data_IF_077496503144
#
_entry.id   IF_077496503144
#
_cell.length_a   1.000
_cell.length_b   1.000
_cell.length_c   1.000
_cell.angle_alpha   90.00
_cell.angle_beta   90.00
_cell.angle_gamma   90.00
#
_symmetry.space_group_name_H-M   'P 1'
#
loop_
_entity.id
_entity.type
_entity.pdbx_description
1 polymer ?
#
# COMPACT_ATOMS: atom_id res chain seq x y z
N UNK A 1 7.59 26.95 -21.90
CA UNK A 1 7.61 26.24 -21.24
C UNK A 1 7.99 25.98 -19.74
N UNK A 2 7.24 25.56 -18.86
CA UNK A 2 7.42 25.90 -17.31
C UNK A 2 8.81 24.48 -16.79
N UNK A 3 9.64 24.90 -16.44
CA UNK A 3 11.06 24.08 -15.36
C UNK A 3 10.48 24.25 -14.50
N UNK A 4 10.95 22.69 -13.92
CA UNK A 4 11.14 21.98 -12.50
C UNK A 4 12.21 22.11 -12.30
N UNK A 5 12.30 22.90 -10.85
CA UNK A 5 13.79 23.11 -10.19
C UNK A 5 13.61 22.09 -9.04
N UNK A 6 14.67 21.64 -9.07
CA UNK A 6 15.29 20.21 -8.53
C UNK A 6 16.23 20.91 -7.31
N UNK A 7 16.73 20.15 -5.84
CA UNK A 7 17.70 20.80 -4.88
C UNK A 7 18.18 19.44 -4.94
N UNK A 8 19.27 19.33 -4.88
CA UNK A 8 20.11 18.01 -4.51
C UNK A 8 20.67 18.35 -3.38
N UNK A 9 21.29 17.16 -2.55
CA UNK A 9 21.54 16.68 -1.30
C UNK A 9 22.89 17.96 -0.73
N UNK A 10 23.81 18.13 -1.78
CA UNK A 10 24.27 18.93 -1.42
C UNK A 10 24.33 20.69 -1.69
N UNK A 11 22.82 20.99 -1.80
CA UNK A 11 21.84 21.92 -1.93
C UNK A 11 22.57 22.67 -2.98
N UNK A 12 22.89 22.07 -4.28
CA UNK A 12 22.72 22.58 -5.60
C UNK A 12 21.58 22.30 -6.29
N UNK A 13 20.75 23.33 -6.69
CA UNK A 13 19.87 23.84 -7.43
C UNK A 13 19.97 23.43 -9.22
N UNK A 14 19.18 22.74 -9.74
CA UNK A 14 18.98 22.33 -11.18
C UNK A 14 17.89 22.62 -11.36
N UNK A 15 17.23 22.80 -13.33
CA UNK A 15 16.25 22.61 -13.75
C UNK A 15 15.97 21.58 -14.55
N UNK A 16 15.06 20.96 -14.67
CA UNK A 16 14.69 19.79 -15.32
C UNK A 16 13.00 20.59 -16.46
N UNK A 17 12.83 20.17 -17.60
CA UNK A 17 11.64 20.64 -17.94
C UNK A 17 10.54 20.20 -17.56
N UNK A 18 9.76 20.25 -17.33
CA UNK A 18 8.14 19.70 -17.30
C UNK A 18 7.28 19.15 -18.22
N UNK A 19 7.26 17.84 -18.14
CA UNK A 19 6.57 16.80 -19.16
C UNK A 19 5.51 17.28 -18.99
N UNK A 20 4.53 17.53 -20.04
CA UNK A 20 3.14 17.20 -20.60
C UNK A 20 2.68 15.74 -19.66
N UNK A 21 1.14 16.69 -19.49
CA UNK A 21 0.61 15.47 -18.32
C UNK A 21 -0.24 14.01 -19.68
N UNK A 22 0.47 13.43 -19.01
CA UNK A 22 0.59 11.61 -19.30
C UNK A 22 -0.65 11.01 -20.25
N UNK A 23 -1.87 11.70 -20.64
CA UNK A 23 -2.65 11.54 -21.67
C UNK A 23 -3.21 10.06 -21.44
N UNK A 24 -3.42 8.96 -20.12
CA UNK A 24 -3.83 8.58 -20.10
C UNK A 24 -5.66 8.17 -19.82
N UNK A 25 -6.42 7.61 -20.11
CA UNK A 25 -7.75 7.42 -19.94
C UNK A 25 -8.57 6.21 -18.94
N UNK A 26 -9.30 7.00 -18.31
CA UNK A 26 -10.27 5.66 -17.41
C UNK A 26 -10.62 4.71 -17.84
N UNK A 27 -10.54 3.28 -17.72
CA UNK A 27 -10.98 2.02 -18.39
C UNK A 27 -12.64 2.31 -18.33
N UNK A 28 -12.74 1.66 -19.79
CA UNK A 28 -14.45 1.63 -19.65
C UNK A 28 -15.12 0.74 -19.63
N UNK A 29 -14.53 -0.35 -19.19
CA UNK A 29 -14.52 -1.98 -18.25
C UNK A 29 -14.18 -1.97 -17.39
N UNK A 30 -14.03 -2.90 -16.32
CA UNK A 30 -13.33 -3.57 -15.43
C UNK A 30 -12.18 -3.96 -16.04
N UNK A 31 -10.74 -4.05 -15.13
CA UNK A 31 -9.78 -4.31 -15.66
C UNK A 31 -10.00 -5.95 -15.21
N UNK A 32 -9.17 -7.10 -16.38
CA UNK A 32 -9.32 -8.04 -15.89
C UNK A 32 -8.20 -8.92 -15.76
N UNK A 33 -7.08 -8.69 -16.36
CA UNK A 33 -5.61 -9.32 -16.40
C UNK A 33 -5.30 -9.67 -14.87
N UNK A 34 -5.62 -8.32 -13.77
CA UNK A 34 -4.86 -8.39 -12.41
C UNK A 34 -5.92 -8.03 -11.69
N UNK A 35 -6.11 -8.50 -10.85
CA UNK A 35 -6.83 -7.60 -9.33
C UNK A 35 -5.97 -6.59 -8.67
N UNK A 36 -6.02 -5.36 -8.60
CA UNK A 36 -5.25 -4.24 -7.96
C UNK A 36 -5.82 -3.93 -7.16
N UNK A 37 -5.36 -3.69 -5.67
CA UNK A 37 -5.78 -2.40 -4.94
C UNK A 37 -4.74 -1.52 -4.46
N UNK A 38 -5.13 -0.12 -4.61
CA UNK A 38 -4.30 0.91 -4.11
C UNK A 38 -4.54 1.11 -2.14
N UNK A 39 -3.77 0.59 -1.63
CA UNK A 39 -3.33 1.24 -0.27
C UNK A 39 -3.30 2.48 0.04
N UNK A 40 -4.76 3.23 0.50
CA UNK A 40 -4.85 4.48 0.37
C UNK A 40 -4.36 4.90 1.56
N UNK A 41 -3.74 6.57 1.59
CA UNK A 41 -3.57 7.65 2.99
C UNK A 41 -4.73 8.04 3.30
N UNK A 42 -4.09 8.84 4.19
CA UNK A 42 -5.65 9.92 4.80
C UNK A 42 -4.91 10.84 4.95
N UNK A 43 -6.47 11.66 4.78
CA UNK A 43 -6.17 13.43 4.88
C UNK A 43 -6.46 14.14 6.01
N UNK A 44 -5.78 14.86 6.83
CA UNK A 44 -6.00 15.48 8.01
C UNK A 44 -7.08 16.84 7.40
N UNK A 45 -7.60 17.36 8.30
CA UNK A 45 -8.12 18.67 8.35
C UNK A 45 -6.98 19.62 8.53
N UNK A 46 -7.08 20.81 7.44
CA UNK A 46 -5.66 21.63 7.60
C UNK A 46 -5.93 22.33 9.04
N UNK A 47 -6.87 22.60 9.50
CA UNK A 47 -6.49 23.36 10.81
C UNK A 47 -6.37 22.31 12.48
N UNK A 48 -6.02 20.78 11.74
CA UNK A 48 -5.95 19.79 12.48
C UNK A 48 -5.08 19.90 14.05
N UNK A 49 -4.90 20.00 15.09
CA UNK A 49 -4.09 19.26 16.20
C UNK A 49 -3.28 18.35 15.66
N UNK A 50 -2.34 18.14 14.86
CA UNK A 50 -1.48 16.95 14.10
C UNK A 50 -0.55 16.69 15.15
N UNK A 51 -0.33 17.54 16.59
CA UNK A 51 1.09 16.95 17.02
C UNK A 51 0.97 15.60 17.07
N UNK A 52 1.96 14.73 17.14
CA UNK A 52 2.41 13.39 17.22
C UNK A 52 1.80 12.90 18.99
N UNK A 53 0.70 11.90 18.82
CA UNK A 53 0.30 11.42 19.63
C UNK A 53 -1.02 11.90 20.04
N UNK A 54 -1.38 13.18 19.16
CA UNK A 54 -3.25 13.91 19.44
C UNK A 54 -4.05 12.46 18.30
N UNK A 55 -5.41 12.62 18.87
CA UNK A 55 -6.53 12.02 18.06
C UNK A 55 -6.72 12.30 16.38
N UNK A 56 -6.20 11.56 15.66
CA UNK A 56 -6.92 12.31 14.00
C UNK A 56 -7.76 13.26 14.16
N UNK A 57 -7.94 14.09 13.23
CA UNK A 57 -9.04 14.92 12.59
C UNK A 57 -9.28 14.42 11.56
N UNK A 58 -9.90 13.43 10.65
CA UNK A 58 -9.76 13.60 9.51
C UNK A 58 -10.57 14.64 8.67
N UNK A 59 -10.18 14.62 7.69
CA UNK A 59 -10.76 15.70 6.12
C UNK A 59 -11.30 14.28 5.92
N UNK A 60 -12.82 14.22 5.44
CA UNK A 60 -13.15 13.40 5.32
C UNK A 60 -13.41 13.03 3.74
N UNK A 61 -14.05 14.72 3.69
CA UNK A 61 -14.46 14.51 1.53
C UNK A 61 -13.35 14.15 0.67
N UNK A 62 -11.71 14.86 1.35
CA UNK A 62 -10.40 14.63 0.56
C UNK A 62 -10.26 13.16 0.67
N UNK A 63 -10.58 12.74 1.98
CA UNK A 63 -10.35 11.13 2.33
C UNK A 63 -10.99 10.19 1.29
N UNK A 64 -12.16 10.42 0.90
CA UNK A 64 -12.83 9.34 0.52
C UNK A 64 -13.31 9.90 -1.36
N UNK A 65 -12.76 11.18 -1.08
CA UNK A 65 -12.35 11.99 -2.51
C UNK A 65 -11.74 11.06 -3.23
N UNK A 66 -10.33 10.69 -2.75
CA UNK A 66 -9.36 10.24 -3.18
C UNK A 66 -9.93 8.46 -3.61
N UNK A 67 -10.79 8.09 -2.87
CA UNK A 67 -11.29 6.65 -3.18
C UNK A 67 -11.78 6.50 -4.19
N UNK A 68 -12.99 7.40 -4.19
CA UNK A 68 -13.35 7.65 -5.35
C UNK A 68 -12.61 7.69 -6.87
N UNK A 69 -11.76 8.21 -6.57
CA UNK A 69 -10.97 8.81 -7.93
C UNK A 69 -10.26 7.06 -7.98
N UNK A 70 -9.92 6.43 -6.94
CA UNK A 70 -8.99 5.08 -7.20
C UNK A 70 -10.05 4.33 -7.83
N UNK A 71 -11.26 3.95 -7.69
CA UNK A 71 -12.53 3.57 -7.75
C UNK A 71 -12.79 4.27 -9.84
N UNK A 72 -12.57 5.24 -10.16
CA UNK A 72 -12.70 5.80 -11.18
C UNK A 72 -11.48 5.24 -12.43
N UNK A 73 -10.77 4.99 -11.61
CA UNK A 73 -9.84 4.20 -12.59
C UNK A 73 -9.33 2.62 -12.45
N UNK A 74 -10.35 1.69 -11.93
CA UNK A 74 -10.88 0.61 -11.77
C UNK A 74 -10.12 -0.27 -10.93
N UNK A 75 -9.00 0.42 -9.98
CA UNK A 75 -8.75 0.05 -9.12
C UNK A 75 -9.50 -0.29 -7.76
N UNK A 76 -9.49 -1.40 -7.20
CA UNK A 76 -9.74 -1.30 -5.75
C UNK A 76 -9.77 -0.30 -4.89
N UNK A 77 -9.67 -0.29 -3.71
CA UNK A 77 -8.90 0.32 -2.50
C UNK A 77 -8.87 -0.60 -1.66
N UNK A 78 -7.61 -0.92 -0.60
CA UNK A 78 -7.18 -1.41 0.66
C UNK A 78 -7.27 -0.48 1.22
N UNK A 79 -8.25 -0.14 2.70
CA UNK A 79 -7.98 0.89 3.71
C UNK A 79 -7.65 0.47 4.66
N UNK A 80 -7.26 1.42 5.71
CA UNK A 80 -7.54 1.57 7.19
C UNK A 80 -6.04 0.11 7.11
N UNK A 81 -5.03 0.33 6.43
CA UNK A 81 -3.86 -0.45 6.24
C UNK A 81 -2.42 0.38 6.73
N UNK A 82 -1.20 0.00 6.89
CA UNK A 82 -0.42 0.79 6.94
C UNK A 82 -0.41 2.08 6.38
N UNK A 83 -0.31 2.04 5.01
CA UNK A 83 -0.76 3.14 4.32
C UNK A 83 -1.42 4.75 4.90
N UNK A 84 -2.52 4.04 5.61
CA UNK A 84 -3.39 5.18 6.14
C UNK A 84 -2.92 5.68 7.63
N UNK A 85 -1.68 5.13 8.18
CA UNK A 85 -0.93 5.52 9.28
C UNK A 85 -1.47 4.49 10.18
N UNK A 86 -2.21 3.32 10.31
CA UNK A 86 -2.79 2.60 11.10
C UNK A 86 -1.50 2.38 11.87
N UNK A 87 -1.39 2.21 13.32
CA UNK A 87 0.13 1.78 13.98
C UNK A 87 1.32 3.43 14.26
N UNK A 88 0.80 4.14 13.35
CA UNK A 88 2.14 5.37 13.33
C UNK A 88 1.20 6.45 12.99
N UNK A 89 0.00 6.94 14.11
CA UNK A 89 -0.40 7.92 13.53
C UNK A 89 -2.35 8.13 13.87
N UNK A 90 -3.09 7.31 13.13
CA UNK A 90 -4.26 6.61 13.29
C UNK A 90 -4.55 6.25 14.49
N UNK A 91 -5.64 6.96 15.31
CA UNK A 91 -6.30 6.01 16.55
C UNK A 91 -7.04 5.20 15.97
N UNK A 92 -7.66 4.26 17.18
CA UNK A 92 -8.66 3.40 16.86
C UNK A 92 -10.15 4.04 16.72
N UNK A 93 -10.40 5.16 17.43
CA UNK A 93 -12.06 5.32 16.90
C UNK A 93 -11.68 6.27 15.49
N UNK A 94 -10.85 7.15 15.16
CA UNK A 94 -10.80 7.13 13.76
C UNK A 94 -10.57 6.48 12.80
N UNK A 95 -10.01 4.69 13.15
CA UNK A 95 -9.58 3.95 12.08
C UNK A 95 -11.01 3.02 12.18
N UNK A 96 -12.03 3.04 12.87
CA UNK A 96 -13.01 2.68 12.73
C UNK A 96 -14.23 3.00 12.35
N UNK A 97 -13.89 4.74 12.43
CA UNK A 97 -15.16 5.39 11.31
C UNK A 97 -14.42 5.36 10.02
N UNK A 98 -13.30 5.19 9.52
CA UNK A 98 -12.80 5.26 8.15
C UNK A 98 -13.04 3.63 7.40
N UNK A 99 -13.16 2.88 8.44
CA UNK A 99 -13.44 1.36 8.03
C UNK A 99 -15.22 1.63 7.41
N UNK A 100 -15.94 1.96 8.51
CA UNK A 100 -17.42 2.26 8.20
C UNK A 100 -17.47 3.35 6.94
N UNK A 101 -16.97 4.25 6.41
CA UNK A 101 -16.93 5.13 5.77
C UNK A 101 -16.96 4.83 4.48
N UNK A 102 -15.21 4.19 4.67
CA UNK A 102 -15.13 3.82 2.91
C UNK A 102 -15.71 2.38 2.77
N UNK A 103 -16.60 1.82 3.61
CA UNK A 103 -17.58 0.48 2.72
C UNK A 103 -18.72 0.96 2.33
N UNK A 104 -18.82 1.74 2.62
CA UNK A 104 -19.94 2.77 2.51
C UNK A 104 -19.85 3.08 1.07
N UNK A 105 -18.99 4.00 0.99
CA UNK A 105 -18.63 4.56 -0.71
C UNK A 105 -18.05 3.35 -1.28
N UNK A 106 -17.09 2.46 -0.82
CA UNK A 106 -17.62 1.23 -1.89
C UNK A 106 -18.65 0.61 -2.64
N UNK A 107 -19.92 0.51 -1.81
CA UNK A 107 -21.00 0.25 -2.34
C UNK A 107 -21.85 1.24 -2.81
N UNK A 108 -21.71 2.92 -2.53
CA UNK A 108 -21.84 3.73 -3.58
C UNK A 108 -21.60 3.91 -5.07
N UNK A 109 -20.30 3.87 -5.05
CA UNK A 109 -19.72 3.71 -6.00
C UNK A 109 -18.60 2.73 -6.87
N UNK A 110 -19.84 1.31 -6.47
CA UNK A 110 -19.68 -0.25 -7.16
C UNK A 110 -18.30 -0.80 -6.79
N UNK A 111 -17.76 -0.25 -6.07
CA UNK A 111 -15.69 -0.41 -5.91
C UNK A 111 -15.65 -1.39 -5.15
N UNK A 112 -14.25 -2.15 -5.14
CA UNK A 112 -14.21 -3.14 -4.40
C UNK A 112 -13.18 -2.48 -2.97
N UNK A 113 -13.34 -3.04 -1.99
CA UNK A 113 -12.69 -2.25 -0.73
C UNK A 113 -12.39 -3.58 0.31
N UNK A 114 -10.85 -3.80 0.57
CA UNK A 114 -10.64 -4.45 1.78
C UNK A 114 -10.31 -3.40 2.64
N UNK A 115 -10.17 -3.84 3.84
CA UNK A 115 -9.83 -3.16 5.22
C UNK A 115 -8.76 -3.99 5.95
N UNK A 116 -8.12 -3.26 6.66
CA UNK A 116 -7.28 -4.12 7.94
C UNK A 116 -7.70 -4.58 9.33
N UNK A 117 -7.86 -5.33 9.84
CA UNK A 117 -8.05 -6.28 10.61
C UNK A 117 -6.85 -6.69 11.47
N UNK A 118 -6.88 -5.77 12.83
CA UNK A 118 -5.48 -5.57 13.82
C UNK A 118 -5.82 -5.62 14.79
N UNK A 119 -4.54 -5.81 15.97
CA UNK A 119 -5.01 -5.36 17.60
C UNK A 119 -4.65 -4.25 18.00
N UNK A 120 -4.88 -3.27 17.05
CA UNK A 120 -4.40 -1.68 17.50
C UNK A 120 -4.89 -0.70 18.44
N UNK A 121 -6.65 -1.65 18.61
CA UNK A 121 -7.31 -0.77 19.62
C UNK A 121 -7.38 -1.49 20.94
N UNK A 122 -6.05 -2.92 21.30
CA UNK A 122 -5.81 -2.56 22.68
C UNK A 122 -5.08 -2.33 23.15
N UNK A 123 -5.27 -0.93 24.18
CA UNK A 123 -3.92 -0.05 24.71
C UNK A 123 -2.51 -0.58 25.37
N UNK A 124 -3.09 -2.16 26.19
CA UNK A 124 -2.02 -2.51 26.95
C UNK A 124 -1.03 -3.35 25.69
N UNK A 125 0.17 -3.00 26.15
CA UNK A 125 1.25 -3.69 24.82
C UNK A 125 1.84 -4.92 24.69
N UNK A 126 1.69 -5.13 26.33
CA UNK A 126 1.38 -6.99 26.58
C UNK A 126 0.22 -7.11 27.11
N UNK A 127 -0.34 -8.25 26.31
CA UNK A 127 -1.49 -9.42 26.57
C UNK A 127 -0.76 -10.89 26.10
N UNK A 128 -1.98 -11.34 26.68
CA UNK A 128 -1.74 -13.10 26.27
C UNK A 128 -2.24 -13.14 24.92
N UNK A 129 -1.85 -14.50 24.51
CA UNK A 129 -2.66 -15.07 23.25
C UNK A 129 -4.12 -15.05 23.29
N UNK A 130 -4.48 -15.23 24.11
CA UNK A 130 -6.29 -15.01 24.21
C UNK A 130 -6.75 -13.28 24.03
N UNK A 131 -6.20 -12.96 24.43
CA UNK A 131 -6.47 -11.69 24.26
C UNK A 131 -6.11 -11.41 22.92
N UNK A 132 -5.07 -11.91 22.10
CA UNK A 132 -4.56 -11.17 21.04
C UNK A 132 -5.93 -12.41 19.87
N UNK A 133 -6.64 -13.13 20.34
CA UNK A 133 -7.30 -13.67 19.38
C UNK A 133 -8.70 -13.06 19.59
N UNK A 134 -9.02 -12.78 20.74
CA UNK A 134 -10.23 -11.69 20.88
C UNK A 134 -10.48 -10.68 20.68
N UNK A 135 -9.36 -9.68 20.65
CA UNK A 135 -8.86 -8.40 19.79
C UNK A 135 -8.92 -8.41 18.37
N UNK A 136 -9.02 -9.93 17.42
CA UNK A 136 -8.78 -10.27 16.54
C UNK A 136 -10.12 -10.15 15.85
N UNK A 137 -10.76 -10.91 16.93
CA UNK A 137 -12.14 -11.45 16.56
C UNK A 137 -12.89 -10.56 16.47
N UNK A 138 -12.66 -9.67 17.55
CA UNK A 138 -13.85 -8.21 17.74
C UNK A 138 -13.39 -7.30 16.54
N UNK A 139 -12.31 -7.22 16.24
CA UNK A 139 -12.08 -6.13 14.70
C UNK A 139 -12.53 -6.95 13.67
N UNK A 140 -12.78 -8.44 13.37
CA UNK A 140 -13.18 -8.84 12.25
C UNK A 140 -14.40 -8.59 12.10
N UNK A 141 -15.25 -8.96 13.16
CA UNK A 141 -16.86 -8.79 13.19
C UNK A 141 -17.20 -7.17 12.81
N UNK A 142 -16.63 -6.61 13.07
CA UNK A 142 -16.62 -5.34 13.23
C UNK A 142 -16.70 -4.73 11.55
N UNK A 143 -15.34 -5.66 11.17
CA UNK A 143 -15.32 -4.92 9.48
C UNK A 143 -16.43 -5.96 8.59
N UNK A 144 -16.87 -7.16 8.97
CA UNK A 144 -17.68 -7.89 8.42
C UNK A 144 -18.89 -7.08 8.34
N UNK A 145 -18.96 -6.83 9.35
CA UNK A 145 -20.43 -5.88 9.65
C UNK A 145 -21.12 -4.92 8.80
N UNK A 146 -19.75 -4.00 8.24
CA UNK A 146 -19.77 -3.03 7.85
C UNK A 146 -19.42 -3.89 6.02
N UNK A 147 -19.49 -4.63 5.95
CA UNK A 147 -19.68 -5.31 4.48
C UNK A 147 -18.49 -5.40 3.61
N UNK A 148 -17.08 -4.93 4.33
CA UNK A 148 -15.67 -5.01 3.89
C UNK A 148 -14.83 -6.05 3.99
N UNK A 149 -14.09 -6.51 2.88
CA UNK A 149 -13.30 -7.59 3.00
C UNK A 149 -12.07 -7.44 3.83
N UNK A 150 -11.96 -8.50 5.51
CA UNK A 150 -11.36 -7.97 5.83
C UNK A 150 -9.80 -8.85 5.21
N UNK A 151 -8.67 -7.64 5.64
CA UNK A 151 -6.90 -8.36 5.43
C UNK A 151 -6.19 -8.45 6.94
N UNK A 152 -6.40 -9.64 7.12
CA UNK A 152 -5.55 -9.74 8.81
C UNK A 152 -4.28 -9.39 8.86
N UNK A 153 -4.11 -8.33 9.30
CA UNK A 153 -2.81 -7.41 9.10
C UNK A 153 -1.97 -7.94 10.44
N UNK A 154 -0.47 -8.31 9.99
CA UNK A 154 0.45 -8.53 11.61
C UNK A 154 0.58 -7.90 12.51
N UNK A 155 0.40 -8.62 13.70
CA UNK A 155 -0.32 -7.66 14.91
C UNK A 155 0.95 -7.65 15.82
N UNK A 156 1.53 -6.07 16.53
CA UNK A 156 2.76 -6.26 17.34
C UNK A 156 2.13 -6.91 18.44
N UNK A 157 0.59 -6.99 19.10
CA UNK A 157 0.33 -7.95 20.55
C UNK A 157 0.56 -9.66 19.76
N UNK A 158 0.67 -10.12 18.84
CA UNK A 158 0.92 -11.51 18.86
C UNK A 158 2.63 -11.42 18.47
N UNK A 159 3.28 -10.73 17.77
CA UNK A 159 4.78 -10.68 17.80
C UNK A 159 5.52 -10.63 19.17
N UNK A 160 4.76 -10.05 20.12
CA UNK A 160 5.71 -9.76 21.27
C UNK A 160 5.24 -11.08 21.97
N UNK A 161 3.94 -11.43 21.97
CA UNK A 161 3.60 -12.70 23.12
C UNK A 161 3.40 -14.31 22.54
N UNK A 162 3.87 -14.32 20.97
CA UNK A 162 3.91 -15.48 20.61
C UNK A 162 5.71 -16.02 21.02
N UNK A 163 5.92 -17.74 21.48
CA UNK A 163 7.01 -17.71 21.89
C UNK A 163 7.65 -19.33 20.89
N UNK A 164 6.63 -19.59 20.03
CA UNK A 164 7.02 -20.41 18.51
C UNK A 164 5.92 -20.09 17.83
N UNK A 165 6.24 -21.01 16.52
CA UNK A 165 5.62 -20.89 15.29
C UNK A 165 3.89 -21.71 15.84
N UNK A 166 4.16 -22.40 16.69
CA UNK A 166 2.32 -23.55 16.69
C UNK A 166 2.29 -22.25 17.47
N UNK A 167 2.01 -20.88 17.98
CA UNK A 167 1.30 -19.95 18.42
C UNK A 167 1.10 -19.39 17.58
N UNK A 168 1.26 -18.84 16.71
CA UNK A 168 1.24 -18.30 15.49
C UNK A 168 -0.05 -19.11 14.46
N UNK A 169 0.23 -20.29 14.31
CA UNK A 169 -0.59 -21.76 14.02
C UNK A 169 -2.10 -21.45 14.56
N UNK A 170 -2.05 -21.57 15.98
CA UNK A 170 -3.35 -21.60 17.24
C UNK A 170 -4.12 -20.01 16.55
N UNK A 171 -3.46 -19.08 16.59
CA UNK A 171 -3.54 -18.19 16.63
C UNK A 171 -4.94 -17.53 15.48
N UNK A 172 -3.85 -17.82 14.04
CA UNK A 172 -4.69 -17.73 12.75
C UNK A 172 -5.94 -18.34 12.40
N UNK A 173 -5.55 -19.87 12.90
CA UNK A 173 -6.42 -20.66 12.96
C UNK A 173 -7.82 -20.14 13.68
N UNK A 174 -7.63 -20.02 15.32
CA UNK A 174 -8.77 -19.68 15.65
C UNK A 174 -9.71 -18.41 15.44
N UNK A 175 -8.97 -16.89 14.59
CA UNK A 175 -9.30 -16.49 14.02
C UNK A 175 -10.05 -16.37 12.53
N UNK A 176 -9.16 -17.28 11.69
CA UNK A 176 -10.15 -17.41 10.32
C UNK A 176 -11.04 -18.23 10.63
N UNK A 177 -11.05 -19.32 11.59
CA UNK A 177 -12.46 -20.16 11.91
C UNK A 177 -13.98 -19.35 12.43
N UNK A 178 -13.21 -18.13 12.65
CA UNK A 178 -14.73 -17.29 13.52
C UNK A 178 -14.39 -16.40 12.20
N UNK A 179 -14.09 -16.31 10.63
CA UNK A 179 -14.51 -15.59 9.90
C UNK A 179 -15.69 -15.73 9.16
N UNK A 180 -16.84 -14.89 8.70
CA UNK A 180 -18.47 -15.52 7.99
C UNK A 180 -17.55 -15.86 6.43
N UNK A 181 -16.54 -15.16 5.82
CA UNK A 181 -16.02 -15.07 4.15
C UNK A 181 -14.85 -15.33 4.57
N UNK A 182 -13.94 -15.36 3.13
CA UNK A 182 -12.77 -15.44 2.86
C UNK A 182 -12.12 -13.93 3.49
N UNK A 183 -10.57 -14.50 3.97
CA UNK A 183 -10.40 -13.25 4.50
C UNK A 183 -8.61 -13.26 3.64
N UNK A 184 -7.99 -11.74 3.18
CA UNK A 184 -6.53 -11.56 2.46
C UNK A 184 -5.75 -12.11 3.55
N UNK A 185 -4.75 -12.12 4.39
CA UNK A 185 -3.59 -12.48 5.10
C UNK A 185 -2.57 -11.17 4.60
N UNK A 186 -2.33 -10.61 5.33
CA UNK A 186 -0.78 -9.79 5.68
C UNK A 186 0.31 -9.99 6.04
N UNK A 187 1.53 -10.64 5.44
CA UNK A 187 2.88 -10.43 6.17
C UNK A 187 3.53 -9.29 5.67
N UNK A 188 3.75 -8.21 7.15
CA UNK A 188 4.48 -6.90 7.00
C UNK A 188 5.55 -6.81 7.54
N UNK A 189 6.76 -6.76 6.70
CA UNK A 189 8.14 -6.74 7.46
C UNK A 189 8.76 -5.83 8.17
N UNK A 190 10.11 -5.95 8.37
CA UNK A 190 10.52 -5.49 9.51
C UNK A 190 11.37 -3.42 9.45
N UNK A 191 10.91 -3.56 7.68
CA UNK A 191 11.60 -2.58 7.01
C UNK A 191 10.03 -1.37 7.49
N UNK A 192 8.76 -2.13 7.27
CA UNK A 192 7.65 -1.08 8.20
C UNK A 192 7.30 -0.95 8.95
N UNK A 193 7.90 -1.96 9.60
CA UNK A 193 7.37 -2.00 11.37
C UNK A 193 8.53 -3.00 11.99
N UNK A 194 9.32 -2.71 12.52
CA UNK A 194 10.62 -2.66 13.20
C UNK A 194 10.22 -4.04 14.06
N UNK A 195 8.71 -3.81 14.29
CA UNK A 195 7.98 -4.22 15.94
C UNK A 195 8.13 -6.07 15.78
N UNK A 196 7.56 -6.10 14.00
CA UNK A 196 7.11 -7.41 13.68
C UNK A 196 8.73 -8.35 13.01
N UNK A 197 9.67 -7.66 13.88
CA UNK A 197 10.61 -8.81 13.51
C UNK A 197 10.61 -10.18 13.99
N UNK A 198 10.62 -11.29 13.08
CA UNK A 198 10.56 -12.55 13.50
C UNK A 198 9.26 -13.04 13.60
N UNK A 199 8.36 -12.43 12.90
CA UNK A 199 6.69 -12.71 12.49
C UNK A 199 6.71 -13.82 12.04
N UNK A 200 5.33 -14.93 12.49
CA UNK A 200 5.62 -16.50 11.94
C UNK A 200 6.65 -17.23 12.62
N UNK A 201 7.51 -16.80 13.66
CA UNK A 201 7.84 -17.61 14.65
C UNK A 201 9.68 -17.43 14.11
N UNK A 202 10.25 -16.97 13.00
CA UNK A 202 11.66 -16.97 12.80
C UNK A 202 11.81 -15.95 11.79
N UNK A 203 13.02 -15.17 12.20
CA UNK A 203 13.56 -14.07 11.36
C UNK A 203 14.39 -14.68 9.89
N UNK A 204 14.58 -16.43 9.64
CA UNK A 204 15.00 -16.16 8.44
C UNK A 204 13.26 -16.70 7.20
N UNK A 205 13.23 -15.79 6.23
CA UNK A 205 11.81 -15.77 5.41
C UNK A 205 11.71 -17.26 4.95
N UNK A 206 12.07 -18.15 4.74
CA UNK A 206 12.26 -19.61 4.31
C UNK A 206 11.02 -20.34 5.07
N UNK A 207 11.44 -20.73 6.72
CA UNK A 207 11.09 -21.05 7.63
C UNK A 207 9.38 -20.73 8.29
N UNK A 208 9.51 -18.70 8.06
CA UNK A 208 8.45 -18.28 8.39
C UNK A 208 7.45 -18.84 6.87
N UNK A 209 7.69 -18.57 6.45
CA UNK A 209 7.04 -18.61 5.07
C UNK A 209 6.16 -20.46 5.07
N UNK A 210 7.39 -21.42 5.62
CA UNK A 210 6.83 -22.75 5.52
C UNK A 210 5.04 -22.35 6.68
N UNK A 211 5.55 -21.73 8.14
CA UNK A 211 4.34 -21.74 9.30
C UNK A 211 2.96 -20.67 8.09
N UNK A 212 3.68 -19.77 7.17
CA UNK A 212 2.29 -18.82 6.32
C UNK A 212 1.80 -20.18 5.52
N UNK A 213 2.38 -20.65 4.46
CA UNK A 213 1.57 -21.41 3.86
C UNK A 213 0.81 -22.54 4.26
N UNK A 214 1.18 -23.16 5.60
CA UNK A 214 0.82 -24.01 6.78
C UNK A 214 -0.52 -23.60 6.81
N UNK A 215 -0.95 -22.52 7.47
CA UNK A 215 -1.93 -21.48 7.69
C UNK A 215 -2.77 -21.30 6.97
N UNK A 216 -2.07 -21.26 5.53
CA UNK A 216 -3.20 -20.75 4.39
C UNK A 216 -3.78 -22.32 4.26
N UNK A 217 -2.74 -23.28 4.04
CA UNK A 217 -3.66 -24.69 3.38
C UNK A 217 -4.63 -25.45 4.45
N UNK A 218 -4.59 -25.16 5.89
CA UNK A 218 -5.12 -25.68 6.95
C UNK A 218 -6.89 -24.94 7.02
N UNK A 219 -6.46 -23.61 6.17
CA UNK A 219 -7.86 -22.66 6.08
C UNK A 219 -8.16 -22.30 4.69
N UNK A 220 -8.09 -22.99 3.52
CA UNK A 220 -7.73 -22.95 2.03
C UNK A 220 -9.59 -22.16 1.56
N UNK A 221 -10.48 -22.57 2.38
CA UNK A 221 -12.02 -22.08 2.29
C UNK A 221 -12.01 -20.98 2.73
N UNK A 222 -10.78 -20.50 3.78
CA UNK A 222 -10.99 -19.09 4.08
C UNK A 222 -10.09 -18.27 4.29
N UNK A 223 -9.16 -18.11 2.95
CA UNK A 223 -8.23 -17.49 2.38
C UNK A 223 -8.60 -17.40 1.18
N UNK A 224 -8.69 -15.75 1.04
CA UNK A 224 -8.69 -15.42 -0.67
C UNK A 224 -7.86 -15.12 -1.59
N UNK A 225 -6.32 -14.52 -0.16
CA UNK A 225 -5.37 -14.45 -0.73
C UNK A 225 -4.15 -13.78 0.38
N UNK A 226 -2.42 -13.69 0.16
CA UNK A 226 -1.59 -12.85 0.96
C UNK A 226 -1.19 -12.10 0.32
N UNK A 227 -1.00 -10.85 1.36
CA UNK A 227 -0.44 -9.91 0.52
C UNK A 227 1.07 -9.75 1.69
N UNK A 228 2.17 -10.23 0.97
CA UNK A 228 3.75 -9.89 1.52
C UNK A 228 4.47 -8.36 0.88
N UNK A 229 4.75 -7.59 2.23
CA UNK A 229 5.02 -6.90 1.88
C UNK A 229 6.93 -6.91 2.93
N UNK A 230 7.57 -7.80 2.03
CA UNK A 230 9.04 -8.15 2.69
C UNK A 230 10.13 -7.16 1.78
N UNK A 231 9.58 -7.15 0.70
CA UNK A 231 10.63 -6.05 -0.50
C UNK A 231 11.39 -7.45 -1.07
N UNK A 232 11.59 -8.36 -0.86
CA UNK A 232 12.30 -9.80 -1.24
C UNK A 232 11.72 -10.20 -2.08
N UNK A 233 11.42 -9.83 -3.45
CA UNK A 233 10.59 -10.48 -4.73
C UNK A 233 11.27 -12.02 -4.76
N UNK A 234 12.31 -12.31 -4.65
CA UNK A 234 12.81 -14.36 -4.41
C UNK A 234 11.79 -15.03 -3.33
N UNK A 235 11.55 -14.24 -2.28
CA UNK A 235 10.73 -13.80 -1.14
C UNK A 235 9.19 -14.66 -1.70
N UNK A 236 8.67 -13.38 -2.42
CA UNK A 236 7.07 -14.08 -2.45
C UNK A 236 6.73 -14.78 -4.33
N UNK A 237 8.25 -14.90 -4.71
CA UNK A 237 7.86 -15.86 -5.92
C UNK A 237 8.03 -17.24 -5.08
N UNK A 238 8.65 -17.31 -4.35
CA UNK A 238 8.85 -18.91 -3.22
C UNK A 238 7.54 -19.16 -2.88
N UNK A 239 6.78 -18.37 -2.03
CA UNK A 239 5.44 -18.26 -1.40
C UNK A 239 4.33 -18.42 -2.66
N UNK A 240 4.22 -17.53 -3.58
CA UNK A 240 3.19 -17.85 -4.69
C UNK A 240 3.45 -19.27 -5.20
N UNK A 241 4.43 -19.50 -5.49
CA UNK A 241 4.52 -20.84 -6.43
C UNK A 241 3.88 -22.21 -5.39
N UNK A 242 3.64 -22.07 -3.78
CA UNK A 242 2.98 -22.88 -3.17
C UNK A 242 1.25 -23.08 -2.86
N UNK A 243 0.76 -21.69 -3.20
CA UNK A 243 -0.14 -21.55 -2.75
C UNK A 243 -1.32 -22.72 -3.47
N UNK A 244 -2.40 -23.05 -2.33
CA UNK A 244 -3.11 -23.85 -2.91
C UNK A 244 -4.64 -22.87 -3.84
N UNK A 245 -4.71 -23.65 -4.72
CA UNK A 245 -5.58 -23.45 -5.86
C UNK A 245 -6.78 -22.34 -5.26
N UNK A 246 -7.36 -21.21 -5.68
CA UNK A 246 -8.25 -20.42 -5.33
C UNK A 246 -7.71 -19.29 -4.43
N UNK A 247 -6.18 -19.44 -3.92
CA UNK A 247 -5.49 -18.60 -2.93
C UNK A 247 -4.85 -17.49 -4.36
N UNK A 248 -5.05 -16.18 -4.05
CA UNK A 248 -4.27 -15.58 -4.73
C UNK A 248 -2.96 -15.01 -4.19
N UNK A 249 -1.75 -14.55 -4.38
CA UNK A 249 -0.68 -13.71 -4.50
C UNK A 249 -1.11 -12.16 -4.61
N UNK A 250 -0.79 -11.51 -3.62
CA UNK A 250 -0.57 -10.07 -3.58
C UNK A 250 0.33 -9.74 -3.18
N UNK A 251 0.92 -8.98 -4.49
CA UNK A 251 2.53 -8.49 -4.05
C UNK A 251 2.41 -7.41 -3.53
N UNK A 252 2.92 -7.34 -2.20
CA UNK A 252 2.80 -5.87 -1.40
C UNK A 252 4.50 -5.23 -1.42
N UNK A 253 5.46 -5.82 -2.89
CA UNK A 253 6.81 -5.07 -3.08
C UNK A 253 6.73 -4.04 -3.50
N UNK A 254 6.97 -2.97 -2.90
CA UNK A 254 6.57 -1.51 -3.79
C UNK A 254 8.42 -1.50 -4.52
N UNK A 255 9.10 -2.60 -3.92
CA UNK A 255 10.37 -1.96 -4.94
C UNK A 255 10.42 -2.75 -6.51
N UNK A 256 9.61 -3.93 -6.14
CA UNK A 256 9.50 -4.60 -7.71
C UNK A 256 8.63 -5.34 -8.28
N UNK A 257 7.42 -4.61 -8.17
CA UNK A 257 6.19 -4.75 -8.36
C UNK A 257 5.87 -4.82 -10.13
N UNK A 258 6.86 -4.22 -10.93
CA UNK A 258 6.28 -4.07 -12.55
C UNK A 258 6.79 -5.95 -12.84
N UNK A 259 7.79 -6.36 -12.43
CA UNK A 259 8.13 -7.65 -12.60
C UNK A 259 7.17 -8.72 -11.97
N UNK A 260 6.93 -8.83 -10.58
CA UNK A 260 5.65 -9.71 -9.74
C UNK A 260 4.78 -9.52 -10.44
N UNK A 261 3.72 -8.55 -11.22
CA UNK A 261 2.28 -8.30 -11.56
C UNK A 261 2.28 -8.50 -12.89
N UNK A 262 3.57 -8.50 -13.25
CA UNK A 262 3.78 -8.72 -15.33
C UNK A 262 3.91 -10.54 -15.12
N UNK A 263 4.86 -10.45 -14.45
CA UNK A 263 5.05 -12.39 -14.55
C UNK A 263 5.50 -12.80 -16.03
N UNK A 264 4.54 -14.07 -16.26
CA UNK A 264 4.89 -14.58 -17.82
C UNK A 264 4.41 -13.99 -18.74
N UNK A 265 3.26 -12.87 -18.63
CA UNK A 265 2.83 -12.05 -19.62
C UNK A 265 3.70 -11.27 -20.19
N UNK A 266 4.53 -10.61 -18.63
CA UNK A 266 5.62 -10.21 -19.26
C UNK A 266 6.86 -9.79 -19.37
N UNK A 267 7.49 -11.10 -20.26
CA UNK A 267 9.05 -11.76 -19.89
C UNK A 267 9.92 -10.78 -20.28
N UNK A 268 10.09 -9.62 -20.53
CA UNK A 268 11.18 -8.33 -20.71
C UNK A 268 11.17 -7.44 -19.27
N UNK A 269 10.10 -7.63 -18.38
CA UNK A 269 10.55 -7.29 -17.12
C UNK A 269 11.31 -8.00 -16.19
N UNK A 270 12.43 -6.85 -15.51
CA UNK A 270 12.91 -7.89 -14.27
C UNK A 270 12.45 -8.87 -13.33
N UNK A 271 12.52 -9.92 -13.30
CA UNK A 271 12.12 -11.20 -12.32
C UNK A 271 12.73 -11.69 -11.38
N UNK A 272 12.71 -12.29 -10.48
CA UNK A 272 13.31 -13.48 -10.17
C UNK A 272 13.20 -14.62 -10.64
N UNK A 273 13.76 -15.81 -10.23
CA UNK A 273 13.81 -16.84 -10.78
C UNK A 273 12.67 -17.62 -9.97
N UNK A 274 12.11 -18.28 -11.41
CA UNK A 274 10.44 -19.13 -11.30
C UNK A 274 10.18 -20.24 -12.25
N UNK A 275 9.59 -21.02 -11.73
CA UNK A 275 9.57 -22.49 -11.89
C UNK A 275 8.24 -22.41 -13.38
N UNK A 276 8.88 -22.13 -14.46
CA UNK A 276 7.97 -22.07 -15.48
C UNK A 276 6.77 -23.20 -15.56
N UNK A 277 7.03 -24.41 -14.57
CA UNK A 277 6.05 -25.46 -14.89
C UNK A 277 5.06 -24.92 -14.00
N UNK A 278 5.35 -23.91 -12.80
CA UNK A 278 4.12 -23.33 -12.02
C UNK A 278 3.00 -23.24 -12.82
N UNK A 279 1.98 -23.22 -12.47
CA UNK A 279 -0.10 -22.70 -12.84
C UNK A 279 0.43 -21.02 -12.24
N UNK A 280 1.36 -20.97 -11.36
CA UNK A 280 1.30 -19.32 -10.55
C UNK A 280 2.20 -18.83 -11.14
N UNK A 281 2.50 -17.64 -12.33
CA UNK A 281 3.08 -17.10 -13.32
C UNK A 281 2.85 -15.44 -12.63
N UNK A 282 2.16 -15.43 -12.08
CA UNK A 282 2.35 -13.49 -11.79
C UNK A 282 1.64 -13.35 -10.37
N UNK A 283 1.75 -12.27 -9.63
CA UNK A 283 1.02 -11.29 -8.65
C UNK A 283 -0.12 -10.51 -9.13
N UNK A 284 -1.34 -10.58 -8.36
CA UNK A 284 -2.01 -9.74 -7.86
C UNK A 284 -1.07 -8.65 -7.33
N UNK A 285 -2.01 -7.11 -7.17
CA UNK A 285 -1.42 -5.93 -6.31
C UNK A 285 -2.10 -5.77 -5.22
N UNK A 286 -1.49 -4.95 -4.06
CA UNK A 286 -1.90 -4.42 -3.13
C UNK A 286 -0.92 -3.89 -2.80
N UNK A 287 -0.94 -2.93 -3.24
CA UNK A 287 0.39 -2.15 -2.57
C UNK A 287 0.06 -0.58 -2.49
N UNK A 288 0.95 0.23 -1.71
CA UNK A 288 1.40 1.52 -1.57
C UNK A 288 1.74 2.72 -2.49
N UNK A 289 2.75 2.05 -3.31
CA UNK A 289 2.79 2.88 -4.62
C UNK A 289 1.63 2.63 -5.45
N UNK A 290 0.84 2.28 -5.66
CA UNK A 290 -0.62 2.04 -6.52
C UNK A 290 -1.81 3.21 -6.32
N UNK A 291 -1.87 4.18 -4.95
CA UNK A 291 -1.80 5.28 -4.30
C UNK A 291 -1.36 6.04 -4.64
N UNK A 292 0.20 6.03 -4.84
CA UNK A 292 0.85 7.15 -5.57
C UNK A 292 0.81 7.56 -7.29
N UNK A 293 0.57 5.92 -7.71
CA UNK A 293 0.41 6.29 -9.18
C UNK A 293 -0.77 5.81 -10.09
N UNK A 294 -2.18 5.66 -8.97
CA UNK A 294 -3.00 4.98 -10.10
C UNK A 294 -3.14 5.00 -11.25
N UNK A 295 -3.09 6.31 -11.77
CA UNK A 295 -3.44 6.33 -13.13
C UNK A 295 -2.65 5.36 -13.99
N UNK A 296 -1.11 5.17 -13.69
CA UNK A 296 -0.04 4.90 -13.96
C UNK A 296 -0.46 3.28 -14.29
N UNK A 297 -0.98 2.51 -12.77
CA UNK A 297 -1.09 1.44 -12.93
C UNK A 297 -2.02 1.07 -13.21
N UNK A 298 -3.30 1.76 -13.18
CA UNK A 298 -4.68 1.57 -14.37
C UNK A 298 -4.05 0.80 -16.33
N UNK A 299 -3.23 2.26 -16.70
CA UNK A 299 -3.23 2.30 -17.59
C UNK A 299 -2.53 1.15 -18.13
N UNK A 300 -1.51 0.97 -17.54
CA UNK A 300 -0.42 -0.62 -17.33
C UNK A 300 -1.40 -1.78 -17.50
N UNK A 301 -2.01 -1.91 -16.58
CA UNK A 301 -2.93 -3.17 -16.48
C UNK A 301 -4.48 -3.05 -17.78
N UNK A 302 -4.89 -1.89 -18.22
CA UNK A 302 -5.62 -1.94 -19.88
C UNK A 302 -4.50 -2.21 -20.81
N UNK A 303 -3.29 -2.06 -21.00
CA UNK A 303 -2.11 -2.68 -21.87
C UNK A 303 -2.19 -4.19 -21.51
N UNK A 304 -2.28 -5.21 -21.14
CA UNK A 304 -2.13 -6.07 -20.27
C UNK A 304 -3.24 -6.85 -20.78
N UNK A 305 -4.36 -6.21 -20.59
CA UNK A 305 -5.93 -6.39 -20.89
C UNK A 305 -6.00 -6.67 -22.46
N UNK A 306 -4.76 -5.53 -22.85
CA UNK A 306 -5.37 -5.79 -24.46
C UNK A 306 -3.96 -6.67 -24.91
N UNK A 307 -3.34 -7.33 -24.25
CA UNK A 307 -2.17 -8.70 -24.43
C UNK A 307 -1.07 -7.59 -25.24
N UNK A 308 -0.68 -6.26 -24.82
CA UNK A 308 0.53 -5.67 -25.27
C UNK A 308 1.31 -5.00 -23.63
N UNK A 309 2.31 -6.54 -23.92
CA UNK A 309 3.40 -6.35 -22.65
C UNK A 309 4.46 -5.61 -23.00
N UNK A 310 4.46 -5.28 -24.11
CA UNK A 310 5.87 -3.66 -24.42
C UNK A 310 4.89 -2.50 -23.80
N UNK A 311 4.05 -2.20 -24.05
CA UNK A 311 2.82 -0.85 -23.53
C UNK A 311 2.87 -0.79 -22.15
N UNK A 312 2.77 -2.16 -21.23
CA UNK A 312 2.91 -2.43 -20.07
C UNK A 312 4.11 -1.90 -19.45
N UNK A 313 5.26 -2.57 -19.97
CA UNK A 313 6.62 -2.17 -19.42
C UNK A 313 6.70 -0.72 -19.78
N UNK A 314 6.94 0.00 -20.95
CA UNK A 314 6.14 1.06 -21.18
C UNK A 314 6.13 2.22 -20.33
N UNK A 315 4.76 2.01 -19.57
CA UNK A 315 4.21 2.51 -18.53
C UNK A 315 4.83 2.60 -16.95
N UNK A 316 4.43 1.30 -17.07
CA UNK A 316 4.66 0.83 -15.45
C UNK A 316 6.54 0.56 -15.08
N UNK A 317 7.48 0.21 -15.83
CA UNK A 317 8.57 0.25 -15.42
C UNK A 317 9.39 1.33 -15.12
N UNK A 318 9.17 2.70 -15.83
CA UNK A 318 9.68 3.97 -15.61
C UNK A 318 9.44 4.43 -13.76
N UNK A 319 8.83 3.58 -12.98
CA UNK A 319 7.89 4.00 -11.68
C UNK A 319 8.42 3.16 -10.69
N UNK A 320 9.42 2.18 -11.09
CA UNK A 320 10.20 1.69 -9.89
C UNK A 320 10.81 2.35 -9.77
N UNK A 321 11.65 3.15 -10.08
CA UNK A 321 12.29 3.85 -9.61
C UNK A 321 12.18 5.19 -8.54
N UNK A 322 10.92 5.57 -9.02
CA UNK A 322 10.18 6.54 -8.21
C UNK A 322 9.32 5.75 -7.14
N UNK A 323 9.14 4.89 -6.67
CA UNK A 323 8.39 3.89 -5.87
C UNK A 323 9.49 3.49 -4.66
N UNK A 324 10.96 3.36 -5.41
CA UNK A 324 12.10 3.01 -4.69
C UNK A 324 12.48 4.23 -4.14
N UNK A 325 12.48 5.54 -4.20
CA UNK A 325 12.95 6.66 -3.46
C UNK A 325 11.20 6.56 -2.80
N UNK A 326 10.28 7.00 -2.77
CA UNK A 326 9.05 7.07 -1.64
C UNK A 326 9.21 6.32 -0.76
N UNK A 327 9.96 5.15 -0.86
CA UNK A 327 10.19 3.47 -0.04
C UNK A 327 11.51 3.71 0.43
N UNK A 328 12.54 4.45 0.13
CA UNK A 328 13.91 4.34 0.92
C UNK A 328 13.95 4.52 2.32
N UNK A 329 15.09 3.96 3.00
CA UNK A 329 15.48 3.77 4.57
C UNK A 329 14.96 5.34 4.34
N UNK A 330 14.46 5.25 5.68
CA UNK A 330 13.76 4.32 6.89
C UNK A 330 12.70 4.16 5.85
N UNK A 331 12.23 2.87 5.55
CA UNK A 331 11.02 2.80 4.78
C UNK A 331 9.23 3.04 5.49
N UNK A 332 9.44 2.55 6.38
CA UNK A 332 8.59 3.19 7.62
C UNK A 332 7.72 4.91 6.89
N UNK A 333 8.47 5.18 6.78
CA UNK A 333 8.19 6.87 6.37
C UNK A 333 7.67 7.11 4.88
N UNK A 334 7.68 5.95 4.37
CA UNK A 334 7.09 6.23 2.54
C UNK A 334 5.75 6.90 2.36
N UNK A 335 4.56 6.92 3.55
CA UNK A 335 3.72 7.45 3.49
C UNK A 335 3.72 9.06 3.33
N UNK A 336 4.79 9.60 3.42
CA UNK A 336 4.86 10.64 3.68
C UNK A 336 5.41 11.20 1.95
N UNK A 337 6.12 10.57 1.58
CA UNK A 337 5.73 10.65 -0.28
C UNK A 337 4.91 10.34 -0.60
N UNK A 338 3.91 9.15 -0.81
CA UNK A 338 2.46 8.75 -1.08
C UNK A 338 1.21 10.23 -0.88
N UNK A 339 1.81 10.85 0.68
CA UNK A 339 0.89 11.74 0.84
C UNK A 339 0.81 13.23 0.09
N UNK A 340 2.28 13.47 -0.23
CA UNK A 340 3.15 14.21 -0.83
C UNK A 340 2.53 14.60 -2.29
N UNK A 341 2.56 13.29 -2.87
CA UNK A 341 2.13 12.82 -4.72
C UNK A 341 0.77 13.55 -4.45
N UNK A 342 -0.18 12.93 -3.20
CA UNK A 342 -1.55 13.10 -3.38
C UNK A 342 -1.36 14.45 -3.37
N UNK A 343 -0.85 15.28 -2.64
CA UNK A 343 -0.89 16.72 -2.49
C UNK A 343 0.47 17.68 -3.49
N UNK A 344 0.97 17.25 -4.71
CA UNK A 344 0.87 17.30 -5.67
C UNK A 344 0.24 17.52 -6.96
N UNK A 345 -0.85 16.04 -7.00
CA UNK A 345 -1.56 16.35 -7.92
C UNK A 345 -2.80 16.42 -8.07
N UNK A 346 -3.11 16.97 -6.95
CA UNK A 346 -4.62 17.57 -6.60
C UNK A 346 -5.68 16.79 -5.40
N UNK A 347 -4.95 15.85 -4.80
CA UNK A 347 -6.26 15.50 -4.07
C UNK A 347 -6.01 15.73 -2.57
N UNK A 348 -5.40 16.14 -1.71
CA UNK A 348 -5.18 17.34 -1.10
C UNK A 348 -5.04 19.06 -1.07
N UNK A 349 -5.44 19.50 -0.43
CA UNK A 349 -5.39 20.90 -0.50
C UNK A 349 -4.63 20.84 0.15
N UNK A 350 -3.67 20.55 1.07
CA UNK A 350 -2.50 20.96 1.90
C UNK A 350 -1.45 19.81 1.92
N UNK A 351 0.28 20.09 1.80
CA UNK A 351 0.47 18.98 2.53
C UNK A 351 1.09 19.00 3.71
N UNK A 352 0.02 18.19 4.59
CA UNK A 352 -0.03 18.22 6.05
C UNK A 352 -0.61 16.52 6.07
N UNK A 353 -0.05 15.39 7.35
CA UNK A 353 -1.08 14.71 7.31
C UNK A 353 -0.74 14.24 9.15
N UNK A 354 -1.66 13.18 9.66
CA UNK A 354 -1.94 12.73 10.86
C UNK A 354 -0.28 12.73 11.75
N UNK A 355 -0.63 13.25 12.98
CA UNK A 355 0.76 13.42 13.69
C UNK A 355 2.21 14.04 13.38
N UNK A 356 1.75 14.74 12.11
CA UNK A 356 3.03 15.83 11.62
C UNK A 356 3.83 14.93 10.60
N UNK A 357 3.43 13.54 10.17
CA UNK A 357 4.72 13.04 9.59
C UNK A 357 5.04 13.86 7.91
N UNK A 358 4.26 14.96 7.47
CA UNK A 358 4.87 15.72 6.40
C UNK A 358 5.81 16.15 6.56
N UNK A 359 6.79 16.35 7.44
CA UNK A 359 8.18 16.56 8.00
C UNK A 359 8.99 15.35 7.86
N UNK A 360 8.70 14.01 7.71
CA UNK A 360 9.47 12.97 7.61
C UNK A 360 10.54 12.67 6.73
N UNK A 361 10.47 13.83 5.60
CA UNK A 361 11.48 13.59 4.51
C UNK A 361 12.15 14.56 4.33
N UNK A 362 13.25 14.82 3.84
CA UNK A 362 13.48 15.98 3.49
C UNK A 362 13.57 16.53 2.53
N UNK A 363 13.79 17.58 1.92
CA UNK A 363 13.14 18.66 1.15
C UNK A 363 14.42 18.12 -0.17
N UNK A 364 15.67 17.93 -0.59
CA UNK A 364 15.83 16.79 -1.11
C UNK A 364 15.13 15.77 -1.78
N UNK A 365 15.30 14.71 -1.12
CA UNK A 365 14.18 13.78 -0.86
C UNK A 365 12.88 13.64 -1.54
N UNK A 366 12.18 14.44 -0.97
CA UNK A 366 11.01 15.36 -1.90
C UNK A 366 11.37 15.86 -2.81
N UNK A 367 12.27 16.54 -3.76
CA UNK A 367 12.76 17.24 -5.08
C UNK A 367 13.06 16.28 -5.72
N UNK A 368 13.83 14.87 -5.27
CA UNK A 368 13.91 13.92 -6.38
C UNK A 368 12.45 12.84 -6.54
N UNK A 369 11.78 12.90 -5.66
CA UNK A 369 10.48 12.53 -5.70
C UNK A 369 9.90 13.19 -7.12
N UNK A 370 9.54 14.48 -7.06
CA UNK A 370 9.24 15.58 -8.20
C UNK A 370 9.97 15.08 -9.52
N UNK A 371 11.10 14.91 -9.34
CA UNK A 371 11.75 14.72 -10.65
C UNK A 371 11.36 13.18 -11.37
N UNK A 372 11.56 12.36 -10.46
CA UNK A 372 10.79 10.80 -11.15
C UNK A 372 9.63 11.02 -11.51
N UNK A 373 8.88 11.53 -10.64
CA UNK A 373 7.12 11.48 -10.73
C UNK A 373 6.98 12.49 -12.34
N UNK A 374 7.69 12.95 -12.79
CA UNK A 374 7.91 13.95 -14.08
C UNK A 374 8.51 13.01 -15.17
N UNK A 375 9.37 12.03 -14.56
CA UNK A 375 9.54 11.16 -15.59
C UNK A 375 9.02 9.88 -16.08
N UNK A 376 8.51 9.62 -14.68
CA UNK A 376 7.61 8.13 -15.01
C UNK A 376 5.87 9.11 -15.16
N UNK A 377 6.12 9.86 -15.75
CA UNK A 377 4.72 10.60 -16.19
C UNK A 377 3.73 10.01 -14.89
N UNK A 378 4.33 10.44 -13.95
CA UNK A 378 2.99 10.41 -12.89
C UNK A 378 2.40 11.44 -11.74
N UNK A 379 2.86 12.46 -12.79
CA UNK A 379 2.18 13.94 -12.55
C UNK A 379 0.66 14.27 -13.01
N UNK A 380 -0.52 13.66 -12.40
CA UNK A 380 -2.02 14.08 -13.29
C UNK A 380 -1.75 15.13 -13.94
N UNK A 381 -1.32 16.47 -13.22
CA UNK A 381 -1.71 17.46 -12.84
C UNK A 381 -0.24 18.73 -13.48
N UNK A 382 0.72 18.37 -14.05
CA UNK A 382 1.94 18.95 -13.93
C UNK A 382 2.30 20.34 -13.71
N UNK A 383 1.07 21.49 -14.35
CA UNK A 383 1.20 22.70 -13.59
C UNK A 383 0.91 22.77 -12.60
N UNK A 384 -0.20 22.52 -11.84
CA UNK A 384 -0.40 22.73 -10.46
C UNK A 384 0.83 21.93 -9.63
N UNK A 385 1.36 20.63 -9.68
CA UNK A 385 2.53 19.72 -9.06
C UNK A 385 3.70 21.19 -9.48
N UNK A 386 3.69 21.72 -10.04
CA UNK A 386 5.16 22.96 -10.28
C UNK A 386 5.04 23.41 -9.64
N UNK A 387 3.33 24.74 -9.97
CA UNK A 387 3.21 25.65 -9.06
C UNK A 387 3.24 25.35 -7.39
N UNK A 388 2.89 24.21 -7.03
CA UNK A 388 2.89 23.06 -5.39
C UNK A 388 4.15 23.08 -5.17
N UNK A 389 4.96 22.51 -6.13
CA UNK A 389 6.46 22.00 -5.46
C UNK A 389 7.38 23.60 -5.25
N UNK A 390 7.38 24.61 -6.63
CA UNK A 390 7.91 25.90 -6.18
C UNK A 390 7.46 26.40 -5.14
N UNK A 391 5.99 26.68 -4.51
CA UNK A 391 5.75 27.16 -3.74
C UNK A 391 6.32 26.92 -2.39
N UNK A 392 6.42 25.06 -2.48
CA UNK A 392 7.62 24.74 -0.96
C UNK A 392 8.73 24.94 -1.08
N UNK A 393 9.59 25.06 -2.04
CA UNK A 393 10.81 25.71 -2.34
C UNK A 393 11.07 27.31 -1.67
N UNK A 394 10.29 28.00 -2.42
CA UNK A 394 10.22 29.20 -1.55
C UNK A 394 9.94 29.45 0.03
N UNK A 395 8.88 28.85 0.38
CA UNK A 395 8.57 28.56 1.90
C UNK A 395 10.15 27.97 2.75
N UNK A 396 10.35 27.05 2.09
CA UNK A 396 11.96 26.58 2.41
C UNK A 396 13.28 27.39 1.97
N UNK A 397 13.25 28.86 1.74
CA UNK A 397 14.09 29.31 1.39
C UNK A 397 14.77 29.44 -0.06
N UNK A 398 14.88 28.40 -0.48
CA UNK A 398 15.20 28.46 -2.02
C UNK A 398 14.87 28.71 -2.77
N UNK A 399 15.52 29.38 -3.89
CA UNK A 399 14.35 30.52 -5.37
C UNK A 399 14.62 29.67 -6.58
N UNK A 400 13.57 29.53 -6.47
CA UNK A 400 12.91 28.65 -7.83
C UNK A 400 13.52 29.24 -9.28
#
# INVERSE_FOLDING_TARGET
MTDLTLLGADGAVTSVPLNDAPGFARPETPLRSRVAYAAAHVVPVVSADNTPGRPAQIDWDATLGFRRAVYSWGLGVADAMDTAQRNMGLDAAATRELIARSAEVAREEGGSVVVGVNTDHVDDEHISLDQVIDAYKSQLAFTEEQGAGPVLMASRHLARAASSADDYRRVYREVLAAASGPVVLHWLGTAFDPILAGYFGSPDWRAASDVLVEVIEENADRVAGVKMSLLDAASEVSVRERLPEGVRMFTGDDFNYVGLIGGADVPRATQPERDPASARQHSDALLGAFAAITPVASAAIQALDAGDADRYLAILGPTEELSRQVFAAPTFYYKTGVAFLSWLNGHQAAFQMVGGLHSARSLPHLSRIVELANASHALEQPELAADRWHAMLRLNGVRA
#
